data_IF_995771178443
#
_entry.id   IF_995771178443
#
_cell.length_a   1.000
_cell.length_b   1.000
_cell.length_c   1.000
_cell.angle_alpha   90.00
_cell.angle_beta   90.00
_cell.angle_gamma   90.00
#
_symmetry.space_group_name_H-M   'P 1'
#
loop_
_entity.id
_entity.type
_entity.pdbx_description
1 polymer ?
#
# COMPACT_ATOMS: atom_id res chain seq x y z
N UNK A 1 -37.64 -8.34 -2.82
CA UNK A 1 -35.99 -7.52 -2.46
C UNK A 1 -36.26 -9.57 -0.86
N UNK A 2 -35.22 -9.14 -0.61
CA UNK A 2 -34.77 -10.68 0.28
C UNK A 2 -34.76 -9.74 1.56
N UNK A 3 -35.72 -10.29 2.67
CA UNK A 3 -35.54 -9.76 3.80
C UNK A 3 -34.11 -9.77 4.71
N UNK A 4 -33.81 -8.95 5.22
CA UNK A 4 -32.38 -8.06 5.76
C UNK A 4 -32.69 -8.72 7.31
N UNK A 5 -31.73 -9.99 8.00
CA UNK A 5 -31.88 -10.47 9.26
C UNK A 5 -30.83 -9.61 10.09
N UNK A 6 -31.34 -8.81 11.11
CA UNK A 6 -29.86 -8.12 11.82
C UNK A 6 -29.54 -7.24 11.71
N UNK A 7 -30.32 -6.49 10.34
CA UNK A 7 -30.26 -4.89 10.08
C UNK A 7 -30.53 -3.91 11.34
N UNK A 8 -29.68 -3.04 11.76
CA UNK A 8 -29.89 -2.22 13.07
C UNK A 8 -30.89 -1.11 12.36
N UNK A 9 -31.53 -0.88 13.40
CA UNK A 9 -32.54 0.46 13.37
C UNK A 9 -32.20 1.26 14.74
N UNK A 10 -31.60 2.69 14.39
CA UNK A 10 -30.60 3.43 15.46
C UNK A 10 -31.75 4.46 15.35
N UNK A 11 -32.34 5.30 16.56
CA UNK A 11 -32.48 6.40 16.45
C UNK A 11 -31.74 7.49 17.54
N UNK A 12 -30.77 8.52 16.69
CA UNK A 12 -30.33 9.54 17.26
C UNK A 12 -30.35 9.84 18.21
N UNK A 13 -31.79 10.83 18.74
CA UNK A 13 -32.18 11.86 19.33
C UNK A 13 -32.24 10.69 21.24
N UNK A 14 -32.41 9.26 21.22
CA UNK A 14 -32.51 8.99 22.25
C UNK A 14 -31.18 7.75 22.30
N UNK A 15 -30.43 7.54 21.30
CA UNK A 15 -29.16 6.86 21.12
C UNK A 15 -29.72 5.51 21.88
N UNK A 16 -30.83 5.10 21.01
CA UNK A 16 -31.25 3.30 21.43
C UNK A 16 -31.66 3.23 19.98
N UNK A 17 -31.65 1.76 20.09
CA UNK A 17 -32.39 1.03 18.65
C UNK A 17 -32.82 -0.36 18.80
N UNK A 18 -32.99 -0.90 17.50
CA UNK A 18 -33.56 -1.98 17.50
C UNK A 18 -33.01 -2.73 16.42
N UNK A 19 -33.18 -4.19 16.40
CA UNK A 19 -32.65 -5.02 15.21
C UNK A 19 -33.89 -5.61 14.61
N UNK A 20 -33.33 -6.02 13.29
CA UNK A 20 -34.75 -6.87 12.25
C UNK A 20 -34.07 -8.36 13.20
N UNK A 21 -35.77 -8.80 12.90
CA UNK A 21 -35.74 -10.44 13.20
C UNK A 21 -35.85 -11.69 11.79
N UNK A 22 -35.78 -12.49 11.68
CA UNK A 22 -35.33 -13.54 10.57
C UNK A 22 -36.19 -12.83 9.53
N UNK A 23 -37.32 -12.16 9.83
CA UNK A 23 -38.13 -11.89 8.66
C UNK A 23 -38.21 -10.49 8.08
N UNK A 24 -37.09 -9.66 8.50
CA UNK A 24 -37.46 -8.47 8.07
C UNK A 24 -37.76 -7.44 9.13
N UNK A 25 -38.63 -8.26 10.27
CA UNK A 25 -39.36 -7.16 10.77
C UNK A 25 -38.44 -6.69 12.12
N UNK A 26 -39.03 -4.90 12.47
CA UNK A 26 -38.40 -4.91 13.49
C UNK A 26 -39.63 -3.98 14.18
N UNK A 27 -39.48 -3.42 15.45
CA UNK A 27 -40.77 -2.85 16.11
C UNK A 27 -40.22 -1.72 17.03
N UNK A 28 -40.38 -0.78 17.45
CA UNK A 28 -39.82 0.45 18.68
C UNK A 28 -40.95 1.20 18.81
N UNK A 29 -41.26 1.25 19.98
CA UNK A 29 -41.91 2.20 20.63
C UNK A 29 -41.63 3.46 21.88
N UNK A 30 -41.99 4.54 20.72
CA UNK A 30 -41.47 5.59 21.09
C UNK A 30 -43.17 7.10 21.13
N UNK A 31 -42.22 7.97 22.23
CA UNK A 31 -42.76 9.13 21.99
C UNK A 31 -43.61 9.71 21.35
N UNK A 32 -44.65 10.34 20.91
CA UNK A 32 -45.27 11.75 19.80
C UNK A 32 -44.09 12.50 19.45
N UNK A 33 -43.13 12.91 18.81
CA UNK A 33 -42.03 13.15 18.23
C UNK A 33 -41.82 13.49 16.46
N UNK A 34 -40.35 13.93 16.48
CA UNK A 34 -39.61 13.79 15.44
C UNK A 34 -38.52 13.17 15.28
N UNK A 35 -38.22 11.95 14.94
CA UNK A 35 -36.71 11.23 15.02
C UNK A 35 -35.70 10.97 13.80
N UNK A 36 -34.47 10.91 13.50
CA UNK A 36 -34.03 10.68 12.25
C UNK A 36 -33.73 9.45 13.12
N UNK A 37 -33.96 8.72 12.10
CA UNK A 37 -33.85 6.67 12.40
C UNK A 37 -32.65 6.88 10.91
N UNK A 38 -31.67 6.09 11.82
CA UNK A 38 -30.45 5.41 10.82
C UNK A 38 -30.60 3.95 10.58
N UNK A 39 -30.77 3.43 9.32
CA UNK A 39 -30.76 1.89 8.72
C UNK A 39 -29.59 1.55 8.33
N UNK A 40 -29.06 0.75 8.65
CA UNK A 40 -27.70 -0.03 8.79
C UNK A 40 -27.57 -1.58 8.79
N UNK A 41 -26.52 -2.05 7.52
CA UNK A 41 -26.85 -3.28 7.28
C UNK A 41 -25.41 -3.68 6.85
N UNK A 42 -24.60 -4.34 7.34
CA UNK A 42 -23.17 -4.83 6.70
C UNK A 42 -23.08 -5.57 5.09
N UNK A 43 -22.54 -4.65 4.03
CA UNK A 43 -22.60 -4.56 2.97
C UNK A 43 -23.69 -3.94 2.52
N UNK A 44 -24.19 -2.66 2.87
CA UNK A 44 -25.62 -1.91 2.30
C UNK A 44 -25.23 -0.49 2.32
N UNK A 45 -25.60 0.40 1.88
CA UNK A 45 -25.58 1.48 2.20
C UNK A 45 -26.85 2.17 3.33
N UNK A 46 -26.11 3.06 4.58
CA UNK A 46 -26.98 3.74 5.25
C UNK A 46 -28.12 4.53 4.93
N UNK A 47 -29.05 4.09 5.08
CA UNK A 47 -30.06 5.23 4.81
C UNK A 47 -30.78 5.78 6.38
N UNK A 48 -30.67 7.20 6.16
CA UNK A 48 -31.07 7.89 7.27
C UNK A 48 -32.18 8.51 7.14
N UNK A 49 -33.44 8.45 7.59
CA UNK A 49 -34.89 9.17 7.61
C UNK A 49 -35.51 9.58 8.94
N UNK A 50 -35.87 10.84 8.62
CA UNK A 50 -36.67 11.79 8.70
C UNK A 50 -37.70 11.15 9.15
N UNK A 51 -38.96 10.71 10.68
CA UNK A 51 -40.14 10.68 10.78
C UNK A 51 -40.52 11.20 11.81
N UNK A 52 -41.77 11.90 11.40
CA UNK A 52 -42.15 12.85 12.21
C UNK A 52 -43.64 11.56 12.80
N UNK A 53 -43.61 11.04 13.74
CA UNK A 53 -44.32 10.33 14.91
C UNK A 53 -45.45 11.23 15.58
N UNK A 54 -46.48 11.23 15.07
CA UNK A 54 -47.81 11.92 15.67
C UNK A 54 -48.54 10.79 15.89
N UNK A 55 -48.53 9.75 15.24
CA UNK A 55 -49.29 8.37 15.26
C UNK A 55 -49.03 6.63 14.90
N UNK A 56 -48.70 6.14 15.02
CA UNK A 56 -48.57 4.59 14.44
C UNK A 56 -48.45 4.73 13.10
N UNK A 57 -47.33 4.18 12.69
CA UNK A 57 -46.76 4.46 11.69
C UNK A 57 -45.68 3.15 11.34
N UNK A 58 -46.24 2.66 10.19
CA UNK A 58 -45.37 1.49 9.48
C UNK A 58 -44.44 2.06 8.46
N UNK A 59 -43.51 1.35 8.39
CA UNK A 59 -42.10 2.19 7.41
C UNK A 59 -41.30 0.60 6.56
N UNK A 60 -41.48 0.41 5.83
CA UNK A 60 -40.77 0.15 4.91
C UNK A 60 -39.62 0.17 4.27
N UNK A 61 -38.30 -0.23 4.55
CA UNK A 61 -36.80 0.14 4.08
C UNK A 61 -36.46 -0.58 2.96
N UNK A 62 -36.03 -0.22 1.92
CA UNK A 62 -35.05 -1.40 0.88
C UNK A 62 -33.60 -0.54 0.92
N UNK A 63 -32.62 -0.79 1.10
CA UNK A 63 -31.26 -0.59 1.69
C UNK A 63 -30.70 -0.99 0.02
N UNK A 64 -29.60 -0.19 -0.55
CA UNK A 64 -29.54 -0.76 -1.92
C UNK A 64 -28.01 -1.10 -1.02
N UNK A 65 -27.60 -2.65 -2.09
CA UNK A 65 -26.05 -2.75 -1.63
C UNK A 65 -25.20 -1.81 -1.70
N UNK A 66 -24.10 -1.91 -1.05
CA UNK A 66 -22.40 -1.43 -1.24
C UNK A 66 -22.14 -1.72 -2.02
N UNK A 67 -21.66 -1.67 -3.21
CA UNK A 67 -20.54 -2.05 -3.58
C UNK A 67 -19.65 -1.56 -2.94
N UNK A 68 -19.37 -2.03 -1.41
CA UNK A 68 -17.97 -0.90 -0.72
C UNK A 68 -16.81 -1.28 -1.63
N UNK A 69 -16.15 -1.32 -2.55
CA UNK A 69 -14.82 -0.83 -3.06
C UNK A 69 -14.43 -1.18 -1.46
N UNK A 70 -13.56 -1.82 -0.80
CA UNK A 70 -12.75 -1.47 0.50
C UNK A 70 -11.52 -0.70 -0.43
N UNK A 71 -11.89 0.46 -0.16
CA UNK A 71 -10.65 1.31 -0.09
C UNK A 71 -9.82 0.12 0.29
N UNK A 72 -8.53 -0.23 -1.04
CA UNK A 72 -7.36 -0.75 -0.44
C UNK A 72 -7.08 -0.75 1.17
N UNK A 73 -6.81 -1.31 2.19
CA UNK A 73 -6.60 -0.94 3.21
C UNK A 73 -5.03 -1.48 2.96
N UNK A 74 -4.12 -0.26 2.28
CA UNK A 74 -2.67 -0.51 2.26
C UNK A 74 -2.06 -0.60 3.97
N UNK A 75 -2.07 -2.25 3.96
CA UNK A 75 -1.82 -2.24 5.21
C UNK A 75 -0.27 -2.37 5.17
N UNK A 76 0.11 -1.38 5.34
CA UNK A 76 1.88 -0.68 5.43
C UNK A 76 2.43 -1.74 6.37
N UNK A 77 3.31 -2.37 6.00
CA UNK A 77 3.69 -3.21 7.36
C UNK A 77 4.48 -2.24 8.05
N UNK A 78 4.71 -1.23 7.44
CA UNK A 78 6.02 -0.27 8.17
C UNK A 78 4.58 1.31 8.44
N UNK A 79 4.78 2.01 9.60
CA UNK A 79 4.24 2.86 10.45
C UNK A 79 5.06 4.12 9.69
N UNK A 80 3.88 5.20 9.12
CA UNK A 80 4.83 6.20 8.27
C UNK A 80 5.92 7.12 9.25
N UNK A 81 5.70 6.84 10.36
CA UNK A 81 6.44 7.33 11.55
C UNK A 81 7.85 6.26 11.42
N UNK A 82 8.08 5.63 11.01
CA UNK A 82 9.17 4.40 11.28
C UNK A 82 10.24 4.61 11.42
N UNK A 83 10.40 5.84 10.04
CA UNK A 83 11.97 6.49 9.81
C UNK A 83 12.21 7.29 11.00
N UNK A 84 11.27 8.04 11.96
CA UNK A 84 11.55 8.53 13.38
C UNK A 84 11.65 7.50 14.64
N UNK A 85 10.73 7.18 14.53
CA UNK A 85 10.77 5.90 15.43
C UNK A 85 11.29 4.94 15.81
N UNK A 86 12.07 4.41 14.83
CA UNK A 86 12.90 3.18 14.93
C UNK A 86 14.33 3.17 15.58
N UNK A 87 14.10 2.24 16.37
CA UNK A 87 15.87 1.95 17.76
C UNK A 87 16.97 2.07 16.48
N UNK A 88 16.89 1.65 14.97
CA UNK A 88 17.65 1.64 14.79
C UNK A 88 18.49 2.83 13.85
N UNK A 89 19.38 3.04 14.24
CA UNK A 89 20.22 4.69 14.09
C UNK A 89 20.36 4.42 12.55
N UNK A 90 20.08 6.16 11.94
CA UNK A 90 20.99 5.81 10.70
C UNK A 90 20.17 5.32 8.97
N UNK A 91 18.93 4.74 9.67
CA UNK A 91 18.65 3.77 8.88
C UNK A 91 17.43 4.44 7.75
N UNK A 92 17.19 4.16 6.72
CA UNK A 92 15.81 4.89 6.05
C UNK A 92 15.36 3.00 5.44
N UNK A 93 13.58 3.13 5.43
CA UNK A 93 13.19 2.69 4.23
C UNK A 93 12.59 3.31 3.54
N UNK A 94 12.24 2.44 2.25
CA UNK A 94 11.42 3.04 1.78
C UNK A 94 10.37 2.34 0.85
N UNK A 95 9.35 2.40 0.87
CA UNK A 95 7.94 1.63 0.35
C UNK A 95 8.26 1.86 -1.51
N UNK A 96 8.00 0.93 -2.13
CA UNK A 96 8.09 1.30 -3.33
C UNK A 96 7.01 2.14 -3.81
N UNK A 97 5.51 2.17 -3.01
CA UNK A 97 4.37 3.12 -3.27
C UNK A 97 4.95 4.34 -3.25
N UNK A 98 5.85 5.02 -2.34
CA UNK A 98 6.51 6.19 -2.16
C UNK A 98 7.36 7.21 -3.20
N UNK A 99 7.91 5.40 -4.08
CA UNK A 99 9.49 5.74 -4.69
C UNK A 99 8.27 6.12 -6.67
N UNK A 100 7.01 5.31 -6.58
CA UNK A 100 6.38 5.90 -7.74
C UNK A 100 5.49 7.25 -7.71
N UNK A 101 5.51 7.62 -6.04
CA UNK A 101 5.31 8.96 -6.56
C UNK A 101 5.91 10.10 -6.79
N UNK A 102 7.35 9.60 -6.83
CA UNK A 102 8.73 10.46 -7.49
C UNK A 102 8.41 10.80 -8.90
N UNK A 103 8.75 12.10 -9.26
CA UNK A 103 8.53 12.30 -10.52
C UNK A 103 9.40 11.22 -11.54
N UNK A 104 9.11 10.51 -12.35
CA UNK A 104 9.36 9.69 -13.01
C UNK A 104 11.36 10.44 -14.09
N UNK A 105 11.93 9.32 -14.18
CA UNK A 105 13.46 9.79 -15.03
C UNK A 105 13.53 9.36 -15.91
N UNK A 106 13.06 10.16 -17.50
CA UNK A 106 12.91 8.98 -18.68
C UNK A 106 11.74 8.49 -19.10
N UNK A 107 10.62 8.59 -17.66
CA UNK A 107 9.51 7.91 -18.02
C UNK A 107 9.67 6.83 -17.07
N UNK A 108 10.61 6.69 -16.44
CA UNK A 108 10.81 5.42 -15.56
C UNK A 108 10.85 5.70 -13.77
N UNK A 109 10.43 5.48 -13.04
CA UNK A 109 10.47 5.21 -11.37
C UNK A 109 12.25 4.38 -11.31
N UNK A 110 12.96 5.16 -11.12
CA UNK A 110 14.17 4.87 -10.86
C UNK A 110 14.72 4.58 -9.37
N UNK A 111 14.88 3.39 -8.88
CA UNK A 111 14.94 3.45 -7.33
C UNK A 111 16.04 4.24 -6.55
N UNK A 112 17.14 4.64 -7.36
CA UNK A 112 18.95 4.58 -7.17
C UNK A 112 18.13 5.96 -6.84
N UNK A 113 17.69 6.84 -7.94
CA UNK A 113 17.32 7.96 -7.79
C UNK A 113 16.54 8.42 -6.91
N UNK A 114 15.53 7.84 -6.33
CA UNK A 114 14.49 7.76 -5.29
C UNK A 114 14.98 8.09 -4.01
N UNK A 115 16.45 7.01 -3.65
CA UNK A 115 17.66 6.87 -2.75
C UNK A 115 18.05 8.35 -2.63
N UNK A 116 18.36 8.96 -3.44
CA UNK A 116 19.62 10.42 -3.52
C UNK A 116 19.05 11.53 -3.74
N UNK A 117 17.68 11.16 -2.91
CA UNK A 117 16.60 12.27 -2.52
C UNK A 117 17.21 12.39 -0.80
N UNK A 118 17.09 11.26 -0.02
CA UNK A 118 17.56 10.85 1.35
C UNK A 118 18.67 11.86 1.68
N UNK A 119 18.70 12.25 2.87
CA UNK A 119 19.16 12.95 3.79
C UNK A 119 20.99 12.69 3.52
N UNK A 120 22.22 13.33 3.40
CA UNK A 120 22.90 12.15 3.88
C UNK A 120 23.59 11.40 2.73
N UNK A 121 22.69 11.18 1.36
CA UNK A 121 22.56 10.89 -0.44
C UNK A 121 23.11 11.67 -1.22
N UNK A 122 24.42 11.67 -1.71
CA UNK A 122 24.25 12.66 -3.31
C UNK A 122 24.33 11.81 -4.46
N UNK A 123 24.21 12.04 -5.51
CA UNK A 123 24.42 11.85 -6.75
C UNK A 123 25.94 11.56 -6.81
N UNK A 124 26.66 10.87 -7.52
CA UNK A 124 27.97 11.16 -8.57
C UNK A 124 28.13 11.88 -9.30
N UNK A 125 26.69 11.74 -10.07
CA UNK A 125 26.90 13.17 -11.37
C UNK A 125 25.13 13.13 -11.96
N UNK A 126 25.07 14.44 -12.61
CA UNK A 126 23.65 14.58 -13.13
C UNK A 126 22.97 13.59 -13.86
N UNK A 127 22.68 13.18 -13.45
CA UNK A 127 21.38 11.98 -14.33
C UNK A 127 22.08 10.93 -13.70
N UNK A 128 23.43 10.25 -13.23
CA UNK A 128 24.12 8.97 -12.71
C UNK A 128 23.30 8.48 -11.92
N UNK A 129 23.32 6.93 -12.21
CA UNK A 129 22.37 6.41 -11.10
C UNK A 129 23.62 5.89 -10.28
N UNK A 130 24.99 6.09 -9.96
CA UNK A 130 25.58 6.46 -8.82
C UNK A 130 25.48 7.01 -7.40
N UNK A 131 25.32 6.56 -6.33
CA UNK A 131 25.28 7.04 -4.83
C UNK A 131 26.10 7.69 -4.08
N UNK A 132 26.57 8.29 -2.91
CA UNK A 132 27.56 8.48 -2.49
C UNK A 132 26.76 8.49 -0.79
N UNK A 133 27.03 7.75 -0.05
CA UNK A 133 26.89 8.01 1.35
C UNK A 133 28.02 9.37 2.36
N UNK A 134 26.99 10.01 2.83
CA UNK A 134 28.37 10.92 4.16
C UNK A 134 29.64 10.87 3.56
N UNK A 135 29.72 11.61 2.33
CA UNK A 135 30.87 11.47 1.64
C UNK A 135 31.68 10.58 1.14
N UNK A 136 31.32 8.90 1.83
CA UNK A 136 31.76 7.50 1.10
C UNK A 136 31.76 7.63 -0.41
N UNK A 137 32.66 7.10 -1.32
CA UNK A 137 32.26 7.01 -2.56
C UNK A 137 31.78 5.56 -3.11
N UNK A 138 31.22 5.80 -4.34
CA UNK A 138 30.49 4.61 -4.77
C UNK A 138 30.99 3.31 -4.72
N UNK A 139 31.97 2.85 -4.99
CA UNK A 139 32.82 1.35 -4.48
C UNK A 139 32.27 1.37 -3.07
N UNK A 140 32.47 2.54 -2.14
CA UNK A 140 31.57 1.64 -0.86
C UNK A 140 30.61 1.06 -0.14
N UNK A 141 30.10 1.27 -1.50
CA UNK A 141 28.16 1.13 -0.68
C UNK A 141 28.08 -0.54 -1.14
N UNK A 142 27.59 -1.29 -0.10
CA UNK A 142 27.32 -2.54 -0.60
C UNK A 142 25.75 -2.21 -1.05
N UNK A 143 25.35 -2.92 -2.35
CA UNK A 143 24.16 -2.93 -2.99
C UNK A 143 23.77 -4.71 -2.72
N UNK A 144 22.70 -5.01 -2.07
CA UNK A 144 21.78 -6.31 -2.10
C UNK A 144 20.57 -6.27 -2.87
N UNK A 145 20.82 -7.16 -3.27
CA UNK A 145 19.40 -7.59 -4.25
C UNK A 145 18.55 -9.50 -3.02
N UNK A 146 17.86 -9.35 -2.66
CA UNK A 146 17.68 -10.30 -1.92
C UNK A 146 18.40 -11.36 -1.37
N UNK A 147 19.74 -10.69 -0.38
CA UNK A 147 20.50 -10.34 0.08
C UNK A 147 22.03 -10.72 -1.06
N UNK A 148 21.36 -11.15 -2.03
CA UNK A 148 22.75 -11.58 -3.22
C UNK A 148 23.40 -9.91 -3.39
N UNK A 149 25.10 -9.61 -3.69
CA UNK A 149 25.57 -8.84 -3.55
C UNK A 149 25.33 -8.04 -5.32
N UNK A 150 24.76 -6.82 -5.57
CA UNK A 150 25.16 -6.42 -6.87
C UNK A 150 26.14 -5.57 -6.69
N UNK A 151 27.43 -5.95 -8.12
CA UNK A 151 28.71 -5.41 -7.88
C UNK A 151 28.90 -3.67 -9.12
N UNK A 152 27.54 -4.41 -10.14
CA UNK A 152 26.97 -3.25 -11.04
C UNK A 152 25.51 -2.71 -11.03
N UNK A 153 25.12 -1.54 -9.92
CA UNK A 153 23.94 -1.33 -9.83
C UNK A 153 23.43 0.14 -10.79
N UNK A 154 24.23 -0.02 -11.91
CA UNK A 154 23.72 0.73 -13.13
C UNK A 154 24.07 0.23 -14.63
N UNK A 155 23.25 0.01 -15.72
CA UNK A 155 23.12 0.33 -16.85
C UNK A 155 23.18 1.36 -17.96
N UNK A 156 23.23 1.54 -19.48
CA UNK A 156 23.24 2.32 -20.32
C UNK A 156 23.76 3.46 -19.74
N UNK A 157 25.13 3.01 -19.70
CA UNK A 157 26.53 4.38 -19.53
C UNK A 157 26.11 5.14 -18.62
N UNK A 158 25.56 4.01 -17.13
CA UNK A 158 25.68 4.82 -15.89
C UNK A 158 24.23 5.52 -15.49
N UNK A 159 22.97 5.96 -16.63
CA UNK A 159 22.13 6.68 -16.51
C UNK A 159 20.76 5.99 -16.01
N UNK A 160 20.77 4.77 -15.67
CA UNK A 160 19.65 3.79 -15.05
C UNK A 160 20.23 2.66 -14.24
N UNK A 161 19.65 2.43 -12.92
CA UNK A 161 19.86 1.21 -12.11
C UNK A 161 19.07 0.19 -12.80
N UNK A 162 20.03 -1.05 -12.81
CA UNK A 162 19.61 -2.42 -12.93
C UNK A 162 18.29 -3.14 -12.40
N UNK A 163 17.94 -2.34 -11.46
CA UNK A 163 16.28 -2.51 -10.51
C UNK A 163 15.39 -2.53 -11.49
N UNK A 164 14.54 -3.73 -11.97
CA UNK A 164 12.91 -3.36 -12.25
C UNK A 164 11.81 -2.97 -10.79
N UNK A 165 11.86 -1.39 -10.73
CA UNK A 165 10.56 -1.14 -9.98
C UNK A 165 9.74 -1.97 -9.51
N UNK A 166 8.92 -2.46 -11.33
CA UNK A 166 7.79 -3.35 -10.57
C UNK A 166 7.88 -4.58 -10.06
N UNK A 167 9.24 -4.99 -9.93
CA UNK A 167 9.42 -6.44 -8.88
C UNK A 167 9.88 -6.08 -7.49
N UNK A 168 10.74 -4.81 -7.78
CA UNK A 168 10.81 -4.34 -6.00
C UNK A 168 9.71 -4.52 -5.12
N UNK A 169 9.99 -4.93 -3.79
CA UNK A 169 8.70 -4.61 -2.89
C UNK A 169 9.45 -3.47 -1.82
N UNK A 170 10.04 -3.18 -1.05
CA UNK A 170 10.88 -2.28 -0.66
C UNK A 170 12.52 -2.22 -0.62
N UNK A 171 13.19 -0.93 -0.54
CA UNK A 171 14.36 -0.84 -0.05
C UNK A 171 14.91 -0.50 1.34
N UNK A 172 15.92 -0.91 1.75
CA UNK A 172 16.48 -0.59 3.09
C UNK A 172 17.74 -0.06 2.91
N UNK A 173 18.22 1.21 3.45
CA UNK A 173 19.45 1.60 3.28
C UNK A 173 20.04 2.30 4.73
N UNK A 174 20.79 1.64 5.01
CA UNK A 174 21.95 1.93 5.75
C UNK A 174 23.11 2.71 6.37
N UNK A 175 23.00 3.88 6.76
CA UNK A 175 23.38 5.00 6.33
C UNK A 175 24.73 5.25 7.42
N UNK A 176 24.12 4.35 8.73
CA UNK A 176 25.59 4.22 9.58
C UNK A 176 24.54 3.23 11.03
N UNK A 177 25.13 2.48 12.02
CA UNK A 177 24.96 1.76 12.84
C UNK A 177 25.15 0.18 11.70
N UNK A 178 25.55 -0.08 10.87
CA UNK A 178 25.73 -1.27 10.30
C UNK A 178 25.41 -2.55 11.22
N UNK A 179 24.34 -3.51 10.89
CA UNK A 179 24.76 -4.75 11.59
C UNK A 179 25.67 -5.61 11.11
N UNK A 180 26.53 -6.15 12.41
CA UNK A 180 27.30 -7.17 12.02
C UNK A 180 27.22 -8.40 10.82
N UNK A 181 26.04 -8.87 10.75
CA UNK A 181 25.69 -9.32 9.76
C UNK A 181 26.22 -9.02 8.27
N UNK A 182 26.16 -7.85 7.94
CA UNK A 182 27.15 -7.02 6.86
C UNK A 182 28.32 -6.74 6.81
N UNK A 183 29.13 -6.91 5.59
CA UNK A 183 30.14 -6.81 5.72
C UNK A 183 31.03 -6.13 4.29
N UNK A 184 32.37 -6.22 4.14
CA UNK A 184 33.02 -5.75 2.71
C UNK A 184 32.36 -4.98 2.69
N UNK A 185 32.22 -3.81 3.02
CA UNK A 185 32.05 -2.37 2.42
C UNK A 185 31.93 -1.26 3.66
N UNK A 186 32.69 -0.14 3.69
CA UNK A 186 32.36 0.69 4.99
C UNK A 186 31.46 2.30 5.08
N UNK A 187 30.93 2.28 3.75
CA UNK A 187 29.99 3.81 3.75
C UNK A 187 28.16 3.44 3.89
N UNK A 188 27.75 2.45 3.47
CA UNK A 188 26.38 2.13 3.42
C UNK A 188 26.61 0.72 3.03
N UNK A 189 25.19 0.30 3.16
CA UNK A 189 24.14 -0.76 2.80
C UNK A 189 22.87 -0.47 2.25
N UNK A 190 22.83 -0.72 1.00
CA UNK A 190 21.40 -1.06 0.57
C UNK A 190 21.03 -2.12 -0.04
N UNK A 191 19.73 -2.72 1.16
CA UNK A 191 19.23 -3.91 0.93
C UNK A 191 18.03 -3.59 0.45
N UNK A 192 17.40 -4.40 -1.10
CA UNK A 192 16.66 -4.34 -2.30
C UNK A 192 15.98 -5.48 -1.78
N UNK A 193 14.85 -5.76 -1.36
CA UNK A 193 13.82 -6.93 -1.31
C UNK A 193 12.67 -6.86 -2.81
N UNK A 194 12.82 -7.97 -3.15
CA UNK A 194 11.64 -8.23 -4.26
C UNK A 194 10.29 -8.77 -3.66
N UNK A 195 9.99 -8.74 -4.82
CA UNK A 195 8.24 -8.98 -4.51
C UNK A 195 8.08 -10.19 -4.65
N UNK A 196 6.93 -10.66 -3.84
CA UNK A 196 6.38 -12.43 -3.69
C UNK A 196 5.48 -11.49 -4.76
N UNK A 197 5.10 -12.77 -6.25
CA UNK A 197 4.28 -13.30 -6.55
C UNK A 197 2.76 -12.85 -6.27
N UNK A 198 2.11 -12.58 -6.64
CA UNK A 198 0.29 -12.65 -6.58
C UNK A 198 0.09 -14.13 -6.13
N UNK A 199 -0.46 -14.50 -4.90
CA UNK A 199 -0.71 -15.98 -5.00
C UNK A 199 -2.33 -16.29 -5.20
N UNK A 200 -3.25 -15.41 -4.94
CA UNK A 200 -4.53 -15.18 -5.30
C UNK A 200 -4.89 -15.63 -6.49
N UNK A 201 -4.17 -13.86 -7.15
CA UNK A 201 -5.01 -13.95 -9.18
C UNK A 201 -3.70 -13.94 -9.77
N UNK A 202 -3.60 -14.04 -11.44
CA UNK A 202 -2.71 -13.46 -12.13
C UNK A 202 -3.13 -11.94 -12.12
N UNK A 203 -2.21 -10.97 -12.13
CA UNK A 203 -2.24 -10.02 -12.33
C UNK A 203 -0.88 -9.68 -13.70
N UNK A 204 -1.19 -8.49 -14.69
CA UNK A 204 -0.54 -8.42 -15.69
C UNK A 204 -0.33 -6.76 -15.49
N UNK A 205 1.21 -6.13 -15.35
CA UNK A 205 1.19 -4.90 -15.41
C UNK A 205 1.89 -4.59 -16.55
N UNK A 206 1.85 -3.45 -16.89
CA UNK A 206 3.08 -2.85 -17.78
C UNK A 206 3.10 -1.47 -17.90
N UNK A 207 4.37 -0.89 -19.20
CA UNK A 207 4.00 0.55 -19.63
C UNK A 207 5.00 0.33 -20.68
N UNK A 208 4.72 1.14 -21.77
CA UNK A 208 4.94 1.37 -22.72
C UNK A 208 5.55 2.70 -22.87
N UNK A 209 7.15 3.57 -22.65
CA UNK A 209 7.77 5.01 -23.22
C UNK A 209 8.04 4.92 -24.14
N UNK A 210 8.77 5.57 -24.37
CA UNK A 210 9.72 6.49 -25.37
C UNK A 210 11.00 5.75 -25.62
N UNK A 211 11.35 5.25 -24.45
CA UNK A 211 12.93 4.84 -24.43
C UNK A 211 13.16 3.23 -23.82
N UNK A 212 11.94 3.23 -22.55
CA UNK A 212 11.71 1.31 -22.27
C UNK A 212 10.28 1.23 -22.57
N UNK A 213 10.04 -0.08 -22.62
CA UNK A 213 9.16 -0.88 -22.43
C UNK A 213 8.97 -2.25 -21.33
N UNK A 214 8.13 -2.18 -20.25
CA UNK A 214 7.80 -3.31 -19.15
C UNK A 214 6.73 -3.46 -19.07
N UNK A 215 7.08 -4.81 -18.10
CA UNK A 215 6.18 -6.32 -18.70
C UNK A 215 6.34 -6.96 -17.35
N UNK A 216 5.40 -6.95 -16.54
CA UNK A 216 5.54 -7.64 -15.41
C UNK A 216 3.88 -8.77 -15.11
N UNK A 217 4.70 -9.89 -14.96
CA UNK A 217 3.33 -10.96 -14.50
C UNK A 217 3.72 -11.67 -13.56
N UNK A 218 2.49 -11.80 -12.96
CA UNK A 218 2.25 -12.22 -11.29
C UNK A 218 1.32 -13.16 -11.33
N UNK A 219 1.48 -14.26 -10.69
CA UNK A 219 0.51 -15.45 -10.47
C UNK A 219 1.14 -16.34 -9.54
N UNK A 220 -0.60 -16.94 -9.39
CA UNK A 220 -0.36 -18.54 -8.63
C UNK A 220 0.30 -19.43 -9.27
N UNK A 221 1.05 -20.41 -9.08
CA UNK A 221 1.41 -21.57 -9.29
C UNK A 221 0.38 -22.20 -8.55
N UNK A 222 0.05 -22.32 -7.67
CA UNK A 222 -0.60 -23.30 -6.64
C UNK A 222 -1.55 -22.37 -5.87
N UNK A 223 -2.33 -22.07 -5.88
CA UNK A 223 -3.17 -21.16 -4.96
C UNK A 223 -3.25 -21.11 -3.42
N UNK A 224 -3.23 -19.92 -2.76
CA UNK A 224 -2.72 -19.53 -1.72
C UNK A 224 -1.67 -20.27 -1.09
N UNK A 225 -0.74 -21.06 -2.20
CA UNK A 225 0.53 -22.11 -1.26
C UNK A 225 1.83 -20.79 -2.02
N UNK A 226 1.90 -20.85 -3.40
CA UNK A 226 3.11 -20.65 -4.09
C UNK A 226 2.64 -19.48 -5.47
N UNK A 227 3.62 -18.78 -5.76
CA UNK A 227 3.09 -17.75 -7.03
C UNK A 227 4.48 -18.11 -7.28
N UNK A 228 4.21 -16.88 -8.55
CA UNK A 228 5.99 -16.21 -9.26
C UNK A 228 5.50 -15.03 -9.85
N UNK A 229 6.68 -14.39 -10.39
CA UNK A 229 6.71 -13.39 -10.69
C UNK A 229 7.76 -13.35 -11.62
N UNK A 230 7.42 -12.63 -13.02
CA UNK A 230 8.16 -12.36 -14.27
C UNK A 230 8.10 -10.81 -14.66
N UNK A 231 9.45 -10.21 -14.64
CA UNK A 231 9.44 -8.68 -14.46
C UNK A 231 10.59 -8.30 -16.40
N UNK A 232 9.85 -7.85 -17.27
CA UNK A 232 11.08 -7.64 -18.02
C UNK A 232 10.72 -6.24 -18.18
N UNK A 233 11.89 -6.19 -18.62
CA UNK A 233 12.01 -4.31 -18.86
C UNK A 233 12.90 -4.05 -20.64
#
# INVERSE_FOLDING_TARGET
GESLIGATVYINQISSGTITNPYGFYSITLEEGVYDIDFRYIGYQSLSKNVDLSSNLKIDVELSSSDVELENVIVSDVAEDFNISSIEMSTAKLDMSKVTEIPTFLGENDIIKAIQLLPGVSSVGEGASGFNVRGGSVGQNLVLLDEAPVYNSSHLLGFLSVFNPDAVKDLKLYKGGIPSRYGGRISSILDIRMKDGNKKNTVVSGGIGTIFSRLTLESPIVKDKSSFILALR
#
